data_IF_883187845072
#
_entry.id   IF_883187845072
#
_cell.length_a   1.000
_cell.length_b   1.000
_cell.length_c   1.000
_cell.angle_alpha   90.00
_cell.angle_beta   90.00
_cell.angle_gamma   90.00
#
_symmetry.space_group_name_H-M   'P 1'
#
loop_
_entity.id
_entity.type
_entity.pdbx_description
1 polymer ?
#
# COMPACT_ATOMS: atom_id res chain seq x y z
N UNK A 1 2.06 9.15 35.61
CA UNK A 1 2.97 8.65 35.18
C UNK A 1 2.69 9.48 33.73
N UNK A 2 3.72 10.26 33.22
CA UNK A 2 3.64 11.17 31.81
C UNK A 2 4.36 9.52 31.38
N UNK A 3 3.60 9.40 29.74
CA UNK A 3 3.50 8.04 29.07
C UNK A 3 5.49 8.93 28.44
N UNK A 4 6.13 7.97 27.97
CA UNK A 4 7.44 8.21 27.79
C UNK A 4 7.29 9.26 25.94
N UNK A 5 8.42 9.94 26.11
CA UNK A 5 8.00 10.57 24.81
C UNK A 5 8.07 9.43 23.26
N UNK A 6 7.06 10.15 22.52
CA UNK A 6 7.25 9.05 21.15
C UNK A 6 8.72 8.76 20.23
N UNK A 7 9.05 7.63 20.59
CA UNK A 7 10.19 7.48 19.31
C UNK A 7 10.13 7.25 18.00
N UNK A 8 9.01 7.37 17.81
CA UNK A 8 8.47 7.72 15.77
C UNK A 8 8.30 8.29 15.78
N UNK A 9 8.63 9.09 14.39
CA UNK A 9 7.67 10.61 14.00
C UNK A 9 6.85 9.93 12.88
N UNK A 10 5.79 10.61 12.38
CA UNK A 10 5.35 10.15 11.49
C UNK A 10 4.79 11.46 10.40
N UNK A 11 4.43 10.90 9.57
CA UNK A 11 4.63 12.21 8.11
C UNK A 11 3.14 12.08 7.87
N UNK A 12 2.25 12.73 7.31
CA UNK A 12 1.00 12.11 7.18
C UNK A 12 0.42 12.96 5.83
N UNK A 13 -0.13 11.69 5.24
CA UNK A 13 -0.60 11.70 3.92
C UNK A 13 -1.65 12.63 3.77
N UNK A 14 -1.70 13.34 3.10
CA UNK A 14 -2.70 14.55 2.45
C UNK A 14 -3.53 13.53 1.67
N UNK A 15 -4.35 12.48 1.86
CA UNK A 15 -5.40 11.76 0.73
C UNK A 15 -6.07 12.77 -0.07
N UNK A 16 -6.73 13.45 -0.22
CA UNK A 16 -7.24 14.10 -1.42
C UNK A 16 -6.37 14.34 -2.56
N UNK A 17 -5.52 15.48 -2.29
CA UNK A 17 -4.39 15.76 -3.00
C UNK A 17 -3.54 14.58 -3.53
N UNK A 18 -3.46 13.38 -2.65
CA UNK A 18 -2.84 12.17 -3.30
C UNK A 18 -3.79 11.93 -4.20
N UNK A 19 -5.08 11.22 -3.84
CA UNK A 19 -5.86 10.38 -4.78
C UNK A 19 -6.25 10.67 -6.46
N UNK A 20 -6.27 12.35 -6.02
CA UNK A 20 -6.54 13.56 -7.25
C UNK A 20 -5.75 13.21 -8.57
N UNK A 21 -3.89 12.55 -8.43
CA UNK A 21 -3.64 12.55 -9.13
C UNK A 21 -3.01 10.77 -9.32
N UNK A 22 -3.12 10.46 -8.39
CA UNK A 22 -2.86 8.58 -8.30
C UNK A 22 -4.54 7.89 -9.13
N UNK A 23 -5.91 8.67 -8.49
CA UNK A 23 -6.36 7.59 -9.27
C UNK A 23 -8.06 8.65 -9.74
N UNK A 24 -7.40 10.45 -9.88
CA UNK A 24 -8.82 11.00 -10.59
C UNK A 24 -8.19 11.57 -11.44
N UNK A 25 -6.57 11.33 -12.18
CA UNK A 25 -5.99 12.50 -12.94
C UNK A 25 -6.86 12.24 -14.36
N UNK A 26 -6.95 11.09 -14.89
CA UNK A 26 -7.57 10.34 -16.13
C UNK A 26 -9.32 10.40 -16.58
N UNK A 27 -9.85 10.85 -15.09
CA UNK A 27 -11.40 10.60 -15.03
C UNK A 27 -12.09 12.20 -15.58
N UNK A 28 -12.16 11.83 -16.82
CA UNK A 28 -13.46 12.84 -17.41
C UNK A 28 -14.58 13.29 -16.70
N UNK A 29 -15.57 12.64 -15.76
CA UNK A 29 -16.50 12.54 -15.18
C UNK A 29 -16.18 13.35 -13.99
N UNK A 30 -14.80 13.86 -13.53
CA UNK A 30 -14.47 14.23 -12.31
C UNK A 30 -14.71 15.72 -12.68
N UNK A 31 -15.38 16.40 -11.90
CA UNK A 31 -15.69 17.99 -11.72
C UNK A 31 -14.47 18.86 -12.07
N UNK A 32 -12.93 18.57 -11.61
CA UNK A 32 -12.03 19.34 -11.69
C UNK A 32 -11.50 18.52 -12.48
N UNK A 33 -11.47 17.89 -13.81
CA UNK A 33 -11.17 17.29 -15.23
C UNK A 33 -11.01 18.81 -15.94
N UNK A 34 -10.32 19.01 -16.93
CA UNK A 34 -8.61 18.01 -16.59
C UNK A 34 -7.77 18.80 -15.52
N UNK A 35 -6.63 17.71 -14.55
CA UNK A 35 -5.90 18.38 -13.81
C UNK A 35 -4.68 18.68 -14.36
N UNK A 36 -4.38 20.43 -14.31
CA UNK A 36 -3.31 20.68 -14.92
C UNK A 36 -2.17 20.93 -13.93
N UNK A 37 -1.01 20.69 -13.89
CA UNK A 37 -0.14 21.17 -13.29
C UNK A 37 -0.09 22.80 -12.53
N UNK A 38 -0.28 23.61 -13.48
CA UNK A 38 -1.30 25.11 -12.75
C UNK A 38 -2.03 24.82 -11.46
N UNK A 39 -2.81 24.37 -11.85
CA UNK A 39 -4.29 24.03 -11.05
C UNK A 39 -3.74 23.11 -9.71
N UNK A 40 -2.83 22.37 -9.85
CA UNK A 40 -2.50 21.33 -8.66
C UNK A 40 -1.49 22.38 -8.01
N UNK A 41 -0.74 23.34 -8.70
CA UNK A 41 0.09 23.72 -7.76
C UNK A 41 -0.67 25.25 -7.02
N UNK A 42 -1.76 25.39 -7.44
CA UNK A 42 -2.37 26.05 -6.84
C UNK A 42 -3.26 25.65 -5.84
N UNK A 43 -3.67 24.59 -5.51
CA UNK A 43 -4.48 24.12 -4.59
C UNK A 43 -2.68 23.50 -3.40
N UNK A 44 -1.72 23.35 -3.58
CA UNK A 44 -0.56 22.79 -3.02
C UNK A 44 -0.31 24.45 -2.38
N UNK A 45 -0.03 25.46 -2.90
CA UNK A 45 -0.25 26.94 -2.60
C UNK A 45 -0.98 27.42 -1.55
N UNK A 46 -2.41 27.02 -2.06
CA UNK A 46 -3.43 27.18 -0.99
C UNK A 46 -3.54 26.09 0.21
N UNK A 47 -3.10 25.12 0.24
CA UNK A 47 -3.12 24.10 1.55
C UNK A 47 -2.69 24.54 2.40
N UNK A 48 -3.42 24.37 4.02
CA UNK A 48 -2.42 24.93 5.04
C UNK A 48 -1.62 24.16 5.38
N UNK A 49 -0.97 24.63 6.51
CA UNK A 49 0.18 23.76 7.31
C UNK A 49 1.81 23.97 6.61
N UNK A 50 2.82 23.34 7.02
CA UNK A 50 3.95 23.37 6.82
C UNK A 50 4.76 21.80 5.65
N UNK A 51 3.87 20.94 5.51
CA UNK A 51 3.93 20.00 4.84
C UNK A 51 2.75 19.59 4.34
N UNK A 52 2.83 19.33 2.84
CA UNK A 52 1.72 18.79 2.40
C UNK A 52 2.19 16.80 1.33
N UNK A 53 1.88 16.04 2.54
CA UNK A 53 2.39 14.50 2.37
C UNK A 53 1.54 13.69 0.82
N UNK A 54 2.76 14.24 -0.19
CA UNK A 54 1.78 13.76 -1.34
C UNK A 54 2.26 12.19 -1.45
N UNK A 55 1.60 10.74 -1.20
CA UNK A 55 1.65 9.83 -1.07
C UNK A 55 1.28 9.01 -2.33
N UNK A 56 1.36 8.26 -3.36
CA UNK A 56 0.85 7.45 -3.83
C UNK A 56 1.62 6.48 -4.86
N UNK A 57 1.34 5.57 -5.85
CA UNK A 57 2.05 4.36 -6.50
C UNK A 57 2.93 5.05 -7.43
N UNK A 58 4.26 4.62 -7.49
CA UNK A 58 5.20 5.05 -8.50
C UNK A 58 4.46 4.75 -10.37
N UNK A 59 3.61 3.80 -10.24
CA UNK A 59 3.04 3.14 -11.38
C UNK A 59 1.74 4.05 -11.54
N UNK A 60 1.30 5.37 -10.51
CA UNK A 60 0.73 6.40 -11.34
C UNK A 60 1.15 7.02 -12.65
N UNK A 61 2.62 7.21 -12.86
CA UNK A 61 3.16 7.86 -13.48
C UNK A 61 3.48 7.18 -15.16
N UNK A 62 2.53 6.57 -15.83
CA UNK A 62 2.85 6.17 -16.96
C UNK A 62 1.88 4.67 -17.26
N UNK A 63 1.75 4.02 -16.25
CA UNK A 63 1.08 2.50 -15.47
C UNK A 63 -0.52 2.54 -15.66
N UNK A 64 -0.52 3.31 -13.99
CA UNK A 64 -2.31 3.86 -13.84
C UNK A 64 -2.85 4.91 -15.03
N UNK A 65 -2.20 6.17 -14.93
CA UNK A 65 -2.33 6.69 -16.20
C UNK A 65 -1.46 6.63 -17.26
N UNK A 66 -1.84 6.36 -18.25
CA UNK A 66 -1.32 6.05 -19.62
C UNK A 66 -0.40 7.13 -19.90
N UNK A 67 1.00 6.88 -20.57
CA UNK A 67 1.56 8.23 -21.09
C UNK A 67 0.62 9.29 -21.97
N UNK A 68 -0.03 8.88 -22.93
CA UNK A 68 -1.26 9.51 -23.69
C UNK A 68 -2.26 10.38 -22.96
N UNK A 69 -2.41 9.84 -21.58
CA UNK A 69 -3.31 10.71 -20.71
C UNK A 69 -2.74 12.30 -20.45
N UNK A 70 -1.53 12.63 -20.55
CA UNK A 70 -1.14 13.70 -20.52
C UNK A 70 -0.10 13.64 -18.82
N UNK A 71 -0.08 13.06 -18.03
CA UNK A 71 0.67 12.70 -16.74
C UNK A 71 1.56 12.69 -16.76
N UNK A 72 2.59 12.48 -17.70
CA UNK A 72 4.25 12.40 -17.77
C UNK A 72 4.80 13.82 -18.20
N UNK A 73 3.99 14.61 -18.82
CA UNK A 73 3.46 16.26 -19.19
C UNK A 73 3.23 17.10 -17.93
N UNK A 74 2.07 16.58 -16.90
CA UNK A 74 1.89 16.84 -15.87
C UNK A 74 2.81 16.73 -15.27
N UNK A 75 3.59 15.70 -14.79
CA UNK A 75 4.59 15.45 -13.95
C UNK A 75 5.93 16.13 -14.35
N UNK A 76 6.57 16.49 -15.43
CA UNK A 76 7.69 17.13 -16.31
C UNK A 76 7.22 18.78 -15.99
N UNK A 77 5.76 19.00 -15.86
CA UNK A 77 5.61 20.92 -15.84
C UNK A 77 5.70 20.92 -14.15
N UNK A 78 5.00 20.03 -13.29
CA UNK A 78 4.14 20.18 -11.62
C UNK A 78 5.76 20.98 -10.91
N UNK A 79 6.89 20.86 -11.11
CA UNK A 79 8.08 21.63 -10.20
C UNK A 79 8.35 23.03 -10.82
N UNK A 80 7.88 23.64 -11.88
CA UNK A 80 8.33 25.04 -12.32
C UNK A 80 6.76 25.70 -11.69
N UNK A 81 5.70 25.03 -11.76
CA UNK A 81 4.25 25.47 -11.84
C UNK A 81 4.26 25.93 -9.64
N UNK A 82 5.04 24.80 -9.17
CA UNK A 82 5.47 24.72 -8.06
C UNK A 82 6.38 25.93 -7.32
N UNK A 83 7.36 26.26 -8.09
CA UNK A 83 8.28 27.17 -8.12
C UNK A 83 7.61 29.00 -8.18
N UNK A 84 6.58 28.62 -8.71
CA UNK A 84 5.65 29.92 -8.88
C UNK A 84 5.13 30.39 -7.64
N UNK A 85 5.40 29.64 -6.99
CA UNK A 85 4.64 30.09 -5.15
C UNK A 85 5.56 30.01 -4.47
N UNK A 86 6.24 31.40 -4.08
CA UNK A 86 7.71 31.46 -3.29
C UNK A 86 7.39 30.66 -1.93
N UNK A 87 6.23 30.81 -1.18
CA UNK A 87 5.96 29.61 -0.08
C UNK A 87 5.92 28.43 -0.49
N UNK A 88 6.41 27.94 -0.99
CA UNK A 88 6.56 26.48 -1.46
C UNK A 88 7.90 25.84 -1.69
N UNK A 89 8.34 24.94 -1.34
CA UNK A 89 9.33 23.76 -1.81
C UNK A 89 9.46 22.35 -1.18
N UNK A 90 9.85 22.19 -1.97
CA UNK A 90 10.03 20.42 -2.52
C UNK A 90 10.85 19.92 -0.58
N UNK A 91 10.95 18.99 -0.77
CA UNK A 91 11.56 18.75 0.89
C UNK A 91 11.46 17.15 0.86
N UNK A 92 12.74 15.93 0.92
CA UNK A 92 12.83 14.94 1.18
C UNK A 92 12.16 14.16 2.28
N UNK A 93 12.50 13.46 2.54
CA UNK A 93 11.44 12.80 3.60
C UNK A 93 12.84 13.11 4.58
N UNK A 94 14.16 13.11 4.83
CA UNK A 94 14.81 13.84 6.21
C UNK A 94 14.79 14.63 6.01
N UNK A 95 14.94 15.60 5.40
CA UNK A 95 14.46 16.97 5.20
C UNK A 95 13.29 17.25 6.26
N UNK A 96 12.13 16.90 6.17
CA UNK A 96 10.85 16.87 6.26
C UNK A 96 11.02 16.31 8.11
N UNK A 97 11.28 15.65 8.68
CA UNK A 97 11.66 15.09 9.75
C UNK A 97 11.96 15.97 10.49
N UNK A 98 13.34 16.61 10.15
CA UNK A 98 14.28 17.61 11.24
C UNK A 98 13.43 18.38 11.69
N UNK A 99 12.23 18.93 11.46
CA UNK A 99 11.23 19.97 12.23
C UNK A 99 10.81 19.55 13.34
N UNK A 100 10.22 20.12 14.70
CA UNK A 100 10.09 19.24 15.90
C UNK A 100 8.35 19.39 15.47
N UNK A 101 8.25 18.25 16.14
CA UNK A 101 6.98 17.37 16.07
C UNK A 101 5.68 18.55 16.34
N UNK A 102 4.63 18.72 15.04
CA UNK A 102 3.37 19.51 15.70
C UNK A 102 2.64 19.32 16.96
N UNK A 103 2.53 17.41 16.80
CA UNK A 103 1.60 17.00 17.59
C UNK A 103 1.21 15.62 17.91
N UNK A 104 1.08 14.94 19.34
CA UNK A 104 1.29 13.50 19.12
C UNK A 104 -0.10 13.28 18.88
N UNK A 105 0.22 12.05 18.00
CA UNK A 105 -0.95 11.56 17.27
C UNK A 105 -1.28 9.75 17.93
N UNK A 106 -2.05 9.71 18.44
CA UNK A 106 -2.62 8.31 18.63
C UNK A 106 -3.71 7.50 17.58
N UNK A 107 -2.89 6.28 17.88
CA UNK A 107 -3.43 5.30 16.72
C UNK A 107 -3.98 4.20 17.44
N UNK A 108 -5.35 4.09 18.14
CA UNK A 108 -5.75 3.16 19.25
C UNK A 108 -5.98 1.89 18.28
N UNK A 109 -6.34 1.45 16.95
CA UNK A 109 -6.87 0.59 15.85
C UNK A 109 -6.12 0.77 14.81
N UNK A 110 -5.64 -0.36 14.49
CA UNK A 110 -4.66 -0.69 12.99
C UNK A 110 -5.89 -0.12 12.06
N UNK A 111 -5.23 1.16 11.31
CA UNK A 111 -5.46 1.59 10.49
C UNK A 111 -4.79 1.67 8.75
N UNK A 112 -5.42 1.46 7.59
CA UNK A 112 -4.47 1.72 6.72
C UNK A 112 -4.73 2.93 5.69
N UNK A 113 -4.36 3.00 4.64
CA UNK A 113 -4.81 3.60 3.34
C UNK A 113 -5.28 3.20 2.45
N UNK A 114 -5.63 1.92 2.25
CA UNK A 114 -6.74 1.31 1.58
C UNK A 114 -8.52 1.02 1.77
N UNK A 115 -8.78 1.24 0.60
CA UNK A 115 -10.49 1.29 0.93
C UNK A 115 -10.84 2.16 1.71
N UNK A 116 -12.53 2.34 1.28
CA UNK A 116 -13.00 3.09 2.70
C UNK A 116 -13.03 3.09 4.03
N UNK A 117 -13.32 2.25 3.95
CA UNK A 117 -12.88 1.68 5.79
C UNK A 117 -11.64 2.04 6.26
N UNK A 118 -10.45 1.85 5.70
CA UNK A 118 -9.44 2.51 6.41
C UNK A 118 -8.36 1.79 7.14
N UNK A 119 -9.63 0.40 7.43
CA UNK A 119 -9.05 -0.96 8.16
C UNK A 119 -8.13 -2.17 7.43
N UNK A 120 -8.05 -2.81 8.11
CA UNK A 120 -7.06 -4.04 7.73
C UNK A 120 -8.11 -5.38 6.45
N UNK A 121 -9.64 -4.64 5.95
CA UNK A 121 -10.44 -5.37 5.37
C UNK A 121 -9.89 -5.51 4.09
N UNK A 122 -8.77 -4.96 3.63
CA UNK A 122 -8.17 -5.00 1.96
C UNK A 122 -7.62 -5.99 2.12
N UNK A 123 -6.82 -7.08 3.60
CA UNK A 123 -5.97 -8.13 3.18
C UNK A 123 -6.74 -9.12 4.51
N UNK A 124 -7.80 -8.52 5.35
CA UNK A 124 -8.11 -9.93 6.34
C UNK A 124 -9.67 -10.01 6.84
N UNK A 125 -10.11 -8.86 5.37
CA UNK A 125 -11.77 -8.62 5.96
C UNK A 125 -12.44 -10.03 5.93
N UNK A 126 -11.83 -11.19 5.04
CA UNK A 126 -12.69 -11.99 5.21
C UNK A 126 -12.00 -13.66 4.93
N UNK A 127 -12.55 -14.40 5.43
CA UNK A 127 -12.29 -16.11 5.88
C UNK A 127 -11.40 -16.56 5.13
N UNK A 128 -11.03 -16.29 3.56
CA UNK A 128 -10.11 -17.06 2.88
C UNK A 128 -8.98 -16.02 3.54
N UNK A 129 -9.04 -14.77 3.37
CA UNK A 129 -7.92 -13.89 3.63
C UNK A 129 -7.23 -14.68 5.15
N UNK A 130 -7.75 -14.62 6.33
CA UNK A 130 -7.65 -14.85 7.67
C UNK A 130 -6.85 -16.32 7.90
N UNK A 131 -7.99 -17.15 7.03
CA UNK A 131 -7.48 -18.72 6.83
C UNK A 131 -6.02 -18.76 6.14
N UNK A 132 -5.53 -18.14 5.02
CA UNK A 132 -3.91 -18.00 4.51
C UNK A 132 -2.97 -17.48 5.45
N UNK A 133 -3.37 -16.74 6.03
CA UNK A 133 -2.42 -15.60 6.79
C UNK A 133 -2.41 -16.78 7.80
N UNK A 134 -3.33 -16.79 8.68
CA UNK A 134 -3.10 -17.93 10.41
C UNK A 134 -2.17 -19.42 9.91
N UNK A 135 -2.49 -19.32 8.43
CA UNK A 135 -2.22 -20.82 7.95
C UNK A 135 -0.29 -20.45 7.78
N UNK A 136 0.10 -19.39 7.38
CA UNK A 136 1.16 -18.80 7.27
C UNK A 136 2.34 -18.57 7.89
N UNK A 137 1.30 -18.33 9.27
CA UNK A 137 2.32 -18.00 10.92
C UNK A 137 2.36 -19.25 10.93
N UNK A 138 1.17 -20.25 11.17
CA UNK A 138 1.82 -21.65 11.72
C UNK A 138 2.90 -22.50 10.91
N UNK A 139 3.07 -22.07 9.13
CA UNK A 139 4.08 -22.81 8.32
C UNK A 139 5.67 -21.87 9.25
N UNK A 140 5.13 -20.55 9.50
CA UNK A 140 6.35 -19.60 9.74
C UNK A 140 7.27 -20.60 11.18
N UNK A 141 6.54 -21.41 11.87
CA UNK A 141 6.98 -21.98 13.44
C UNK A 141 8.19 -22.91 13.03
N UNK A 142 7.49 -23.71 11.77
CA UNK A 142 8.80 -24.98 10.93
C UNK A 142 9.76 -24.38 10.41
N UNK A 143 9.02 -23.41 9.58
CA UNK A 143 10.46 -22.50 8.54
C UNK A 143 11.80 -22.64 9.73
N UNK A 144 10.95 -21.40 11.21
CA UNK A 144 12.39 -21.11 12.08
C UNK A 144 13.04 -22.37 12.63
N UNK A 145 12.34 -24.00 12.82
CA UNK A 145 13.05 -25.07 13.49
C UNK A 145 13.95 -25.32 12.02
N UNK A 146 13.11 -25.36 11.22
CA UNK A 146 14.20 -26.55 10.10
C UNK A 146 15.57 -25.25 9.68
N UNK A 147 15.79 -24.07 10.22
CA UNK A 147 16.44 -23.32 10.34
C UNK A 147 17.58 -23.19 8.52
N UNK A 148 16.74 -23.13 7.98
CA UNK A 148 16.98 -23.58 5.99
C UNK A 148 17.27 -21.89 5.61
N UNK A 149 18.10 -21.15 5.09
CA UNK A 149 18.11 -19.83 4.81
C UNK A 149 17.15 -19.79 3.15
N UNK A 150 17.23 -21.23 2.90
CA UNK A 150 15.97 -21.40 0.97
C UNK A 150 15.03 -21.19 1.21
N UNK A 151 14.27 -22.12 2.43
CA UNK A 151 12.78 -22.26 2.79
C UNK A 151 12.45 -20.70 3.41
N UNK A 152 13.43 -20.48 4.64
CA UNK A 152 13.34 -18.92 5.36
C UNK A 152 12.97 -17.98 4.36
N UNK A 153 13.33 -17.80 3.09
CA UNK A 153 13.36 -16.92 1.93
C UNK A 153 12.38 -17.06 1.54
N UNK A 154 11.40 -18.21 0.90
CA UNK A 154 10.12 -18.62 0.47
C UNK A 154 9.03 -18.08 1.02
N UNK A 155 9.61 -18.61 2.35
CA UNK A 155 8.54 -18.06 3.36
C UNK A 155 8.26 -16.61 3.71
N UNK A 156 9.37 -16.09 3.57
CA UNK A 156 9.33 -13.91 3.38
C UNK A 156 8.65 -13.62 2.39
N UNK A 157 8.85 -14.58 0.81
CA UNK A 157 7.98 -14.17 0.18
C UNK A 157 6.25 -14.34 0.16
N UNK A 158 6.33 -15.52 0.07
CA UNK A 158 4.74 -15.75 1.13
C UNK A 158 3.90 -14.56 2.14
N UNK A 159 4.96 -14.26 2.12
CA UNK A 159 4.41 -12.72 3.47
C UNK A 159 3.77 -11.19 2.49
N UNK A 160 4.27 -11.52 1.39
CA UNK A 160 4.24 -10.32 0.72
C UNK A 160 2.33 -9.94 0.47
N UNK A 161 2.05 -8.99 1.12
CA UNK A 161 0.99 -8.62 1.20
C UNK A 161 -0.23 -8.67 0.15
N UNK A 162 0.68 -8.89 -0.80
CA UNK A 162 -0.52 -8.74 -2.22
C UNK A 162 -1.08 -10.02 -2.36
N UNK A 163 -0.55 -11.05 -1.87
CA UNK A 163 -1.17 -12.36 -2.15
C UNK A 163 -2.59 -12.56 -1.04
N UNK A 164 -2.61 -11.91 0.08
CA UNK A 164 -3.88 -11.73 0.68
C UNK A 164 -4.86 -10.33 0.37
N UNK A 165 -4.36 -9.60 -0.50
CA UNK A 165 -5.30 -8.50 -1.01
C UNK A 165 -5.80 -9.11 -2.33
N UNK A 166 -4.82 -10.23 -3.00
CA UNK A 166 -6.18 -11.13 -4.17
C UNK A 166 -6.92 -11.80 -3.53
N UNK A 167 -6.85 -11.99 -2.73
CA UNK A 167 -7.92 -12.75 -1.89
C UNK A 167 -9.20 -12.05 -1.32
N UNK A 168 -9.13 -10.99 -1.84
CA UNK A 168 -10.76 -9.89 -1.12
C UNK A 168 -11.90 -10.27 -1.90
N UNK A 169 -12.92 -10.69 -1.01
CA UNK A 169 -14.34 -11.02 -1.87
C UNK A 169 -15.51 -9.99 -1.58
N UNK A 170 -14.67 -8.69 -0.89
CA UNK A 170 -16.06 -8.24 0.12
C UNK A 170 -16.90 -7.20 -0.81
N UNK A 171 -15.99 -7.04 -1.37
CA UNK A 171 -16.15 -5.32 -2.31
C UNK A 171 -17.64 -5.30 -3.25
N UNK A 172 -17.68 -3.82 -3.32
CA UNK A 172 -18.87 -3.60 -4.43
C UNK A 172 -18.16 -2.21 -4.67
N UNK A 173 -18.45 -1.85 -5.96
CA UNK A 173 -17.94 -0.76 -6.25
C UNK A 173 -16.56 0.15 -6.62
N UNK A 174 -15.84 1.36 -6.23
CA UNK A 174 -14.95 1.98 -6.09
C UNK A 174 -13.55 0.49 -5.69
N UNK A 175 -13.62 -0.06 -4.58
CA UNK A 175 -12.68 -0.84 -3.64
C UNK A 175 -12.84 -1.93 -4.62
N UNK A 176 -13.78 -2.37 -5.02
CA UNK A 176 -13.48 -3.78 -5.81
C UNK A 176 -13.03 -3.95 -7.36
N UNK A 177 -13.09 -3.06 -7.81
CA UNK A 177 -12.82 -2.29 -9.04
C UNK A 177 -10.63 -2.26 -8.83
N UNK A 178 -10.50 -1.80 -7.76
CA UNK A 178 -9.11 -1.77 -7.50
C UNK A 178 -8.36 -2.92 -6.96
N UNK A 179 -9.22 -3.55 -6.47
CA UNK A 179 -8.34 -5.14 -5.92
C UNK A 179 -8.59 -5.75 -7.12
N UNK A 180 -9.24 -5.83 -8.39
CA UNK A 180 -9.46 -6.55 -9.11
C UNK A 180 -8.69 -6.01 -10.36
N UNK A 181 -8.10 -4.55 -10.59
CA UNK A 181 -7.31 -4.20 -11.43
C UNK A 181 -5.94 -4.69 -11.05
N UNK A 182 -5.64 -4.71 -9.71
CA UNK A 182 -3.83 -5.17 -8.74
C UNK A 182 -4.02 -6.69 -9.30
N UNK A 183 -4.77 -7.48 -9.59
CA UNK A 183 -4.73 -9.28 -9.29
C UNK A 183 -4.81 -9.91 -10.60
N UNK A 184 -3.52 -10.57 -10.37
CA UNK A 184 -3.43 -11.48 -11.96
C UNK A 184 -3.98 -12.48 -11.67
N UNK A 185 -5.15 -12.98 -10.88
CA UNK A 185 -6.00 -14.07 -10.72
C UNK A 185 -7.28 -13.82 -11.19
N UNK A 186 -7.90 -14.63 -12.02
CA UNK A 186 -9.43 -14.34 -12.44
C UNK A 186 -10.33 -14.62 -11.39
N UNK A 187 -9.83 -14.90 -10.29
CA UNK A 187 -10.83 -15.01 -8.98
C UNK A 187 -10.01 -14.84 -7.64
N UNK A 188 -10.91 -14.37 -6.61
CA UNK A 188 -10.00 -14.47 -5.62
C UNK A 188 -9.90 -16.21 -5.18
N UNK A 189 -10.66 -16.80 -5.10
CA UNK A 189 -10.73 -18.27 -4.43
C UNK A 189 -9.58 -18.68 -5.66
N UNK A 190 -9.08 -18.58 -7.27
CA UNK A 190 -7.76 -18.82 -7.30
C UNK A 190 -6.70 -18.31 -6.59
N UNK A 191 -6.29 -16.99 -6.42
CA UNK A 191 -5.43 -16.62 -5.89
C UNK A 191 -5.29 -17.08 -4.17
N UNK A 192 -6.65 -17.75 -3.65
CA UNK A 192 -6.19 -18.88 -2.51
C UNK A 192 -5.92 -20.08 -2.74
N UNK A 193 -6.50 -20.67 -3.31
CA UNK A 193 -6.17 -22.16 -3.96
C UNK A 193 -4.63 -22.04 -4.39
N UNK A 194 -4.13 -20.78 -5.39
CA UNK A 194 -2.55 -21.48 -6.01
C UNK A 194 -1.61 -20.98 -4.58
N UNK A 195 -2.15 -19.90 -3.60
CA UNK A 195 -1.53 -19.98 -2.43
C UNK A 195 -1.35 -20.60 -1.44
N UNK A 196 -2.50 -21.39 -1.01
CA UNK A 196 -2.28 -22.43 -0.24
C UNK A 196 -1.33 -23.61 -0.67
N UNK A 197 -1.58 -23.85 -1.62
CA UNK A 197 -0.48 -25.19 -2.72
C UNK A 197 1.26 -24.36 -2.35
N UNK A 198 1.18 -23.59 -2.89
CA UNK A 198 2.61 -23.02 -2.66
C UNK A 198 3.11 -23.29 -0.79
N UNK A 199 2.22 -22.92 0.37
CA UNK A 199 2.23 -22.85 1.36
C UNK A 199 2.44 -24.04 1.27
N UNK A 200 1.58 -24.79 1.20
CA UNK A 200 1.76 -26.66 1.27
C UNK A 200 2.90 -27.52 1.03
N UNK A 201 3.68 -26.49 -0.12
CA UNK A 201 4.76 -27.49 -0.65
C UNK A 201 6.22 -26.63 0.47
N UNK A 202 5.81 -25.50 0.29
CA UNK A 202 7.04 -24.50 1.72
C UNK A 202 6.79 -25.53 2.79
N UNK A 203 5.98 -26.04 3.92
CA UNK A 203 5.29 -26.50 4.80
C UNK A 203 6.14 -28.16 4.33
N UNK A 204 5.87 -28.85 3.50
CA UNK A 204 6.21 -30.31 3.24
C UNK A 204 7.96 -30.05 3.15
N UNK A 205 8.70 -29.15 2.78
CA UNK A 205 9.77 -29.02 2.41
C UNK A 205 10.74 -29.04 3.94
N UNK A 206 10.36 -28.22 5.03
CA UNK A 206 10.11 -27.45 6.39
C UNK A 206 10.54 -29.01 7.06
N UNK A 207 9.08 -29.65 6.94
CA UNK A 207 9.02 -30.76 7.95
C UNK A 207 9.80 -31.54 7.00
N UNK A 208 10.44 -31.93 6.00
CA UNK A 208 11.12 -32.84 4.91
C UNK A 208 12.53 -32.55 5.89
N UNK A 209 13.23 -31.21 6.43
CA UNK A 209 14.37 -30.61 6.30
C UNK A 209 14.56 -31.00 8.12
N UNK A 210 13.78 -31.11 9.34
CA UNK A 210 13.52 -31.62 10.27
C UNK A 210 13.30 -33.45 10.61
N UNK A 211 13.09 -33.96 9.05
CA UNK A 211 13.29 -35.45 9.67
C UNK A 211 11.53 -35.66 9.69
N UNK A 212 10.80 -35.03 9.90
CA UNK A 212 9.21 -35.45 10.18
C UNK A 212 8.63 -35.99 9.23
N UNK A 213 8.20 -37.41 9.30
CA UNK A 213 7.54 -38.03 8.49
C UNK A 213 6.47 -37.91 8.00
N UNK A 214 6.06 -37.11 7.21
CA UNK A 214 4.39 -36.92 6.34
C UNK A 214 4.22 -38.29 6.22
N UNK A 215 3.04 -38.70 6.85
CA UNK A 215 1.60 -39.85 6.61
C UNK A 215 1.08 -39.14 5.42
N UNK A 216 1.35 -40.14 4.59
CA UNK A 216 1.04 -40.11 3.11
C UNK A 216 -0.31 -40.67 3.25
#
# INVERSE_FOLDING_TARGET
CAAPAPTVRLLLRHYPLSDDVGFRFSSSSWSEYPLTAEKYAGWLAATPGELVGLFMDFETFGEHHPARSGILEFLSALPEKVRAHPHLGWATVDEAIQGPPRAPLSVPYTMTWADQNRDLGAWLGNDLQRSAFEAAKKVGLLVRQADDPSIRTDWRRLLTSDHFYYMYVGGHGADAGVHQYFSSYDSPYDAYANYMNALTDLRRRALDRLGVPILK
#
